data_IF_788699613244
#
_entry.id   IF_788699613244
#
_cell.length_a   1.000
_cell.length_b   1.000
_cell.length_c   1.000
_cell.angle_alpha   90.00
_cell.angle_beta   90.00
_cell.angle_gamma   90.00
#
_symmetry.space_group_name_H-M   'P 1'
#
loop_
_entity.id
_entity.type
_entity.pdbx_description
1 polymer ?
#
# COMPACT_ATOMS: atom_id res chain seq x y z
N UNK A 1 2.40 -14.81 -8.73
CA UNK A 1 1.22 -13.97 -9.23
C UNK A 1 1.21 -12.51 -8.35
N UNK A 2 1.33 -12.17 -6.71
CA UNK A 2 1.19 -10.98 -5.95
C UNK A 2 2.64 -10.53 -6.60
N UNK A 3 3.99 -10.85 -6.33
CA UNK A 3 5.14 -9.87 -6.91
C UNK A 3 4.93 -9.98 -8.30
N UNK A 4 4.53 -10.59 -9.42
CA UNK A 4 4.59 -10.09 -10.72
C UNK A 4 3.48 -8.91 -10.70
N UNK A 5 2.49 -8.90 -9.97
CA UNK A 5 1.87 -7.57 -9.99
C UNK A 5 2.38 -6.12 -9.71
N UNK A 6 3.05 -6.43 -8.60
CA UNK A 6 4.11 -5.44 -8.25
C UNK A 6 5.26 -5.31 -8.72
N UNK A 7 5.96 -5.52 -9.62
CA UNK A 7 7.13 -5.74 -10.31
C UNK A 7 6.99 -4.29 -11.11
N UNK A 8 6.31 -3.83 -11.66
CA UNK A 8 6.13 -2.52 -12.36
C UNK A 8 5.90 -1.28 -11.26
N UNK A 9 6.07 -1.65 -10.01
CA UNK A 9 6.04 -0.25 -8.94
C UNK A 9 7.27 0.14 -8.90
N UNK A 10 7.31 1.58 -8.64
CA UNK A 10 8.66 2.26 -8.55
C UNK A 10 9.73 1.38 -7.33
N UNK A 11 11.05 1.85 -7.19
CA UNK A 11 11.80 1.48 -6.21
C UNK A 11 10.89 1.89 -4.87
N UNK A 12 10.22 3.24 -4.77
CA UNK A 12 9.90 4.15 -3.38
C UNK A 12 8.95 3.57 -2.68
N UNK A 13 8.10 2.61 -3.35
CA UNK A 13 6.64 2.45 -2.83
C UNK A 13 7.44 1.39 -1.91
N UNK A 14 6.79 1.39 -0.68
CA UNK A 14 6.38 -0.17 0.05
C UNK A 14 5.82 -1.33 -0.50
N UNK A 15 6.10 -2.33 -0.79
CA UNK A 15 5.74 -3.49 -1.41
C UNK A 15 5.27 -4.01 -0.13
N UNK A 16 3.97 -4.29 0.37
CA UNK A 16 3.43 -5.15 1.41
C UNK A 16 2.38 -6.29 0.94
N UNK A 17 2.45 -7.48 1.32
CA UNK A 17 1.61 -8.28 1.07
C UNK A 17 1.27 -8.94 2.66
N UNK A 18 -0.38 -8.80 2.75
CA UNK A 18 -1.13 -9.41 3.98
C UNK A 18 -1.63 -10.49 3.30
N UNK A 19 -1.52 -11.69 4.23
CA UNK A 19 -1.96 -12.85 3.68
C UNK A 19 -2.92 -13.26 5.40
N UNK A 20 -4.21 -14.00 5.20
CA UNK A 20 -5.28 -13.96 6.02
C UNK A 20 -4.72 -15.72 5.63
N UNK A 21 -4.47 -16.63 6.37
CA UNK A 21 -4.30 -18.24 6.63
C UNK A 21 -4.93 -19.07 7.16
N UNK A 22 -5.91 -20.12 6.93
CA UNK A 22 -6.97 -20.70 7.44
C UNK A 22 -6.22 -21.89 7.64
N UNK A 23 -5.65 -22.45 6.63
CA UNK A 23 -5.26 -24.11 6.50
C UNK A 23 -3.93 -23.79 7.71
N UNK A 24 -3.73 -24.92 7.33
CA UNK A 24 -2.54 -26.12 8.03
C UNK A 24 -1.02 -26.34 7.20
N UNK A 25 -1.73 -26.75 6.23
CA UNK A 25 -1.38 -27.26 5.11
C UNK A 25 -0.88 -26.29 3.40
N UNK A 26 0.20 -25.86 3.16
CA UNK A 26 -0.13 -25.08 1.69
C UNK A 26 0.58 -26.54 0.85
N UNK A 27 0.16 -26.31 -0.75
CA UNK A 27 0.45 -27.25 -1.59
C UNK A 27 0.68 -26.78 -2.91
N UNK A 28 2.04 -26.21 -2.80
CA UNK A 28 2.94 -25.37 -3.55
C UNK A 28 3.33 -26.35 -4.86
N UNK A 29 3.36 -26.44 -5.75
CA UNK A 29 3.98 -26.63 -6.74
C UNK A 29 5.54 -27.07 -7.25
N UNK A 30 6.15 -26.17 -6.19
CA UNK A 30 8.03 -26.13 -6.63
C UNK A 30 8.18 -25.55 -5.07
N UNK A 31 9.34 -25.01 -4.79
CA UNK A 31 10.26 -25.04 -3.59
C UNK A 31 9.71 -23.25 -3.20
N UNK A 32 9.00 -23.01 -2.03
CA UNK A 32 8.61 -22.01 -1.32
C UNK A 32 9.78 -20.94 -0.99
N UNK A 33 10.86 -21.92 -0.60
CA UNK A 33 12.47 -20.71 -0.37
C UNK A 33 12.82 -20.12 -1.31
N UNK A 34 12.81 -20.68 -2.77
CA UNK A 34 13.45 -20.00 -3.51
C UNK A 34 12.55 -18.89 -3.80
N UNK A 35 11.25 -18.92 -3.43
CA UNK A 35 9.99 -17.73 -4.07
C UNK A 35 10.63 -16.87 -2.79
N UNK A 36 10.45 -17.11 -1.87
CA UNK A 36 11.24 -16.34 -0.26
C UNK A 36 12.47 -15.59 -0.51
N UNK A 37 13.39 -16.11 -1.01
CA UNK A 37 14.64 -15.44 -1.71
C UNK A 37 14.43 -14.43 -3.15
N UNK A 38 13.67 -14.80 -3.57
CA UNK A 38 13.21 -13.60 -4.80
C UNK A 38 12.37 -12.34 -4.30
N UNK A 39 11.28 -12.79 -3.05
CA UNK A 39 10.81 -11.94 -2.81
C UNK A 39 11.45 -10.60 -1.41
N UNK A 40 12.86 -11.47 -1.22
CA UNK A 40 13.48 -10.99 -0.40
C UNK A 40 14.21 -9.70 -1.49
N UNK A 41 14.80 -10.45 -2.74
CA UNK A 41 15.18 -9.35 -3.54
C UNK A 41 14.86 -8.48 -4.21
N UNK A 42 13.16 -8.72 -4.21
CA UNK A 42 12.47 -7.77 -4.73
C UNK A 42 12.39 -6.31 -3.32
N UNK A 43 12.53 -6.75 -1.93
CA UNK A 43 12.17 -5.90 -0.85
C UNK A 43 10.59 -5.49 -0.66
N UNK A 44 10.18 -7.30 -0.93
CA UNK A 44 8.67 -7.21 -0.43
C UNK A 44 8.85 -7.61 1.31
N UNK A 45 7.89 -6.94 1.76
CA UNK A 45 7.34 -7.28 3.37
C UNK A 45 6.06 -8.32 3.00
N UNK A 46 6.06 -9.89 3.54
CA UNK A 46 5.04 -10.25 3.75
C UNK A 46 4.51 -10.57 5.05
N UNK A 47 3.48 -9.87 5.53
CA UNK A 47 2.72 -10.58 6.69
C UNK A 47 1.51 -10.98 6.80
N UNK A 48 1.39 -12.52 7.89
CA UNK A 48 0.40 -13.28 7.63
C UNK A 48 0.05 -13.49 9.33
N UNK A 49 -1.47 -13.31 8.85
CA UNK A 49 -2.31 -13.98 9.77
C UNK A 49 -2.90 -15.29 9.93
N UNK A 50 -2.74 -16.15 10.73
CA UNK A 50 -2.92 -17.19 10.65
C UNK A 50 -4.46 -17.22 11.86
N UNK A 51 -5.31 -18.31 11.04
CA UNK A 51 -6.05 -18.30 12.02
C UNK A 51 -6.03 -19.58 13.12
N UNK A 52 -5.23 -20.55 12.96
CA UNK A 52 -5.67 -22.14 13.57
C UNK A 52 -3.85 -22.27 14.05
N UNK A 53 -3.23 -22.93 13.54
CA UNK A 53 -1.82 -22.83 14.58
C UNK A 53 -0.04 -21.78 13.35
N UNK A 54 0.53 -22.26 14.48
CA UNK A 54 2.00 -21.52 13.85
C UNK A 54 2.13 -22.33 12.94
N UNK A 55 3.21 -22.34 11.87
CA UNK A 55 3.56 -23.08 10.66
C UNK A 55 4.55 -22.36 10.56
N UNK A 56 5.98 -23.44 10.50
CA UNK A 56 7.21 -23.04 10.33
C UNK A 56 7.26 -21.88 9.07
N UNK A 57 7.14 -22.29 8.32
CA UNK A 57 7.17 -21.40 6.77
C UNK A 57 6.67 -20.51 6.61
N UNK A 58 5.42 -20.42 7.38
CA UNK A 58 4.73 -18.93 7.58
C UNK A 58 5.51 -17.75 8.34
N UNK A 59 6.28 -18.10 9.07
CA UNK A 59 7.03 -17.40 10.29
C UNK A 59 8.46 -17.09 10.02
N UNK A 60 8.81 -18.02 9.06
CA UNK A 60 10.22 -17.72 8.19
C UNK A 60 10.08 -16.94 6.97
N UNK A 61 9.01 -17.08 6.63
CA UNK A 61 8.08 -15.98 5.59
C UNK A 61 8.58 -14.62 5.85
N UNK A 62 7.65 -14.23 7.09
CA UNK A 62 7.52 -13.21 7.56
C UNK A 62 8.85 -12.46 8.58
N UNK A 63 9.74 -13.40 8.92
CA UNK A 63 10.95 -12.64 9.71
C UNK A 63 11.88 -12.74 8.57
N UNK A 64 12.01 -13.36 7.39
CA UNK A 64 12.99 -13.12 6.56
C UNK A 64 12.72 -11.68 5.74
N UNK A 65 11.29 -11.71 5.52
CA UNK A 65 11.12 -10.28 4.57
C UNK A 65 10.85 -9.21 5.48
N UNK A 66 11.00 -9.58 6.78
CA UNK A 66 10.61 -7.77 7.98
C UNK A 66 8.86 -7.81 8.26
N UNK A 67 8.03 -8.36 7.52
CA UNK A 67 6.99 -8.50 7.83
C UNK A 67 6.03 -9.14 9.35
N UNK A 68 5.05 -9.11 10.11
CA UNK A 68 4.73 -9.78 11.52
C UNK A 68 3.94 -10.84 10.99
N UNK A 69 4.10 -11.88 11.70
CA UNK A 69 3.53 -13.01 11.96
C UNK A 69 2.39 -13.61 13.27
N UNK A 70 1.07 -13.45 13.21
CA UNK A 70 0.13 -13.68 14.25
C UNK A 70 -0.31 -14.57 14.03
N UNK A 71 -1.10 -15.18 14.65
CA UNK A 71 -2.18 -16.67 15.05
C UNK A 71 -3.24 -15.76 15.94
N UNK A 72 -4.62 -15.82 15.04
CA UNK A 72 -5.30 -15.34 15.70
C UNK A 72 -6.04 -16.41 16.73
N UNK A 73 -6.47 -16.37 17.99
CA UNK A 73 -7.15 -17.17 19.24
C UNK A 73 -9.14 -16.89 18.82
N UNK A 74 -8.97 -15.86 18.35
CA UNK A 74 -10.76 -15.38 18.62
C UNK A 74 -10.75 -14.50 17.91
N UNK A 75 -11.85 -13.91 17.42
CA UNK A 75 -12.46 -12.91 16.58
C UNK A 75 -11.87 -11.65 17.18
N UNK A 76 -11.77 -11.53 18.20
CA UNK A 76 -11.34 -10.07 18.81
C UNK A 76 -9.76 -9.89 18.50
N UNK A 77 -8.91 -10.47 18.77
CA UNK A 77 -7.20 -11.15 18.58
C UNK A 77 -7.13 -10.93 16.85
N UNK A 78 -8.02 -11.17 16.06
CA UNK A 78 -8.00 -11.59 14.64
C UNK A 78 -8.07 -9.97 14.42
N UNK A 79 -9.44 -9.04 14.97
CA UNK A 79 -9.41 -8.14 14.52
C UNK A 79 -7.97 -7.18 15.01
N UNK A 80 -7.36 -7.42 16.21
CA UNK A 80 -6.48 -6.32 17.14
C UNK A 80 -5.27 -7.07 15.91
N UNK A 81 -4.85 -7.99 15.59
CA UNK A 81 -3.98 -8.57 14.69
C UNK A 81 -3.89 -8.06 13.18
N UNK A 82 -4.58 -7.68 12.07
CA UNK A 82 -5.13 -6.59 11.29
C UNK A 82 -4.89 -5.25 11.70
N UNK A 83 -5.76 -4.63 13.06
CA UNK A 83 -5.59 -3.59 13.03
C UNK A 83 -3.76 -2.75 13.20
N UNK A 84 -3.32 -3.98 13.82
CA UNK A 84 -1.81 -3.35 13.70
C UNK A 84 -1.22 -3.48 12.34
N UNK A 85 -1.67 -3.93 11.63
CA UNK A 85 -1.09 -3.47 10.14
C UNK A 85 -1.88 -1.96 9.57
N UNK A 86 -2.27 -1.57 9.86
CA UNK A 86 -3.08 -0.83 9.40
C UNK A 86 -2.56 0.36 9.45
N UNK A 87 -1.37 0.70 10.60
CA UNK A 87 -0.16 2.12 10.47
C UNK A 87 0.74 1.63 9.68
N UNK A 88 0.75 2.63 8.63
CA UNK A 88 2.47 2.51 8.05
C UNK A 88 3.56 1.85 8.52
N UNK A 89 4.07 0.43 7.79
CA UNK A 89 5.32 0.31 9.02
C UNK A 89 6.29 1.36 8.81
N UNK A 90 7.54 1.68 9.99
CA UNK A 90 8.06 1.93 9.81
C UNK A 90 9.52 1.43 8.84
N UNK A 91 9.93 2.41 7.69
CA UNK A 91 10.37 1.82 6.91
C UNK A 91 12.29 1.67 7.28
N UNK A 92 12.98 0.56 7.35
CA UNK A 92 13.92 0.42 8.32
C UNK A 92 14.81 1.49 7.12
N UNK A 93 15.62 2.97 7.67
CA UNK A 93 16.69 3.17 6.58
C UNK A 93 17.34 2.56 6.35
N UNK A 94 17.77 1.38 4.88
CA UNK A 94 19.08 1.61 4.38
C UNK A 94 19.98 3.05 4.76
N UNK A 95 20.73 2.79 5.86
CA UNK A 95 21.92 3.75 5.56
C UNK A 95 22.40 3.64 4.52
N UNK A 96 22.58 4.39 3.65
CA UNK A 96 23.75 4.41 2.93
C UNK A 96 24.58 5.41 3.07
N UNK A 97 25.95 4.50 3.23
CA UNK A 97 26.99 5.47 3.83
C UNK A 97 27.36 6.72 3.22
N UNK A 98 26.75 7.93 3.72
CA UNK A 98 26.66 9.04 3.26
C UNK A 98 25.77 9.71 2.82
N UNK A 99 24.23 9.76 3.74
CA UNK A 99 23.57 10.35 3.61
C UNK A 99 21.50 9.71 3.66
N UNK A 100 20.87 10.53 4.29
CA UNK A 100 19.79 10.51 4.75
C UNK A 100 18.99 9.33 3.57
N UNK A 101 17.96 8.50 4.16
CA UNK A 101 17.06 7.47 2.97
C UNK A 101 16.99 8.28 1.99
N UNK A 102 17.33 7.66 0.37
CA UNK A 102 16.84 8.29 -0.20
C UNK A 102 15.32 8.46 -0.57
N UNK A 103 14.85 9.76 -0.35
CA UNK A 103 13.92 9.86 -0.33
C UNK A 103 13.15 10.64 -2.06
N UNK A 104 13.06 9.36 -2.42
CA UNK A 104 12.67 10.16 -4.23
C UNK A 104 11.69 11.04 -4.10
N UNK A 105 11.22 12.37 -4.95
CA UNK A 105 10.25 13.09 -4.68
C UNK A 105 9.54 12.44 -5.84
N UNK A 106 8.04 11.89 -5.73
CA UNK A 106 6.94 11.91 -6.40
C UNK A 106 6.09 12.97 -6.53
N UNK A 107 6.60 13.62 -8.05
CA UNK A 107 5.85 14.37 -9.03
C UNK A 107 4.29 14.03 -8.81
N UNK A 108 3.36 14.79 -7.92
CA UNK A 108 1.75 14.72 -7.56
C UNK A 108 1.40 15.51 -8.25
N UNK A 109 -0.15 15.47 -8.52
CA UNK A 109 -0.69 16.52 -9.14
C UNK A 109 -2.18 16.91 -8.47
N UNK A 110 -2.33 18.12 -7.94
CA UNK A 110 -3.51 18.44 -7.46
C UNK A 110 -4.44 18.72 -8.35
N UNK A 111 -6.00 18.27 -8.47
CA UNK A 111 -6.73 18.22 -9.79
C UNK A 111 -8.00 19.65 -9.41
N UNK A 112 -8.33 20.07 -10.40
CA UNK A 112 -9.32 21.41 -10.33
C UNK A 112 -10.67 20.13 -10.48
N UNK A 113 -11.99 20.36 -8.79
CA UNK A 113 -12.89 19.64 -8.65
C UNK A 113 -14.07 20.68 -9.70
N UNK A 114 -14.47 19.58 -10.61
CA UNK A 114 -15.45 20.08 -11.56
C UNK A 114 -17.34 20.43 -10.61
N UNK A 115 -17.50 20.92 -10.88
CA UNK A 115 -19.21 20.99 -10.33
C UNK A 115 -20.23 20.63 -10.83
N UNK A 116 -21.08 20.01 -10.16
CA UNK A 116 -22.27 19.35 -11.06
C UNK A 116 -22.66 19.59 -12.25
N UNK A 117 -23.10 21.09 -12.02
CA UNK A 117 -23.43 22.32 -13.32
C UNK A 117 -22.33 22.72 -14.53
N UNK A 118 -21.29 22.26 -14.49
CA UNK A 118 -20.13 21.82 -15.52
C UNK A 118 -20.76 21.65 -16.95
N UNK A 119 -20.24 21.29 -17.96
CA UNK A 119 -20.49 20.73 -19.64
C UNK A 119 -20.25 19.25 -19.33
N UNK A 120 -21.40 18.30 -19.48
CA UNK A 120 -20.86 16.83 -19.83
C UNK A 120 -19.90 16.98 -20.86
N UNK A 121 -18.81 16.59 -20.44
CA UNK A 121 -17.75 15.61 -21.25
C UNK A 121 -17.44 13.77 -20.98
N UNK A 122 -16.68 13.66 -21.59
CA UNK A 122 -16.29 12.07 -21.78
C UNK A 122 -14.97 12.39 -20.56
N UNK A 123 -15.23 11.48 -19.62
CA UNK A 123 -14.12 10.93 -18.64
C UNK A 123 -13.45 9.71 -19.46
N UNK A 124 -11.46 9.95 -18.96
CA UNK A 124 -10.80 9.16 -19.74
C UNK A 124 -10.86 7.40 -18.95
N UNK A 125 -11.35 7.59 -17.42
CA UNK A 125 -11.17 6.39 -16.88
C UNK A 125 -12.21 5.60 -17.72
N UNK A 126 -13.71 5.86 -17.68
CA UNK A 126 -14.69 4.75 -17.84
C UNK A 126 -15.40 4.75 -19.71
N UNK A 127 -14.72 5.88 -20.05
CA UNK A 127 -15.48 6.66 -21.40
C UNK A 127 -16.72 7.16 -21.15
N UNK A 128 -17.61 7.43 -20.13
CA UNK A 128 -19.01 7.96 -19.87
C UNK A 128 -19.22 9.04 -19.90
N UNK A 129 -19.89 9.74 -20.40
CA UNK A 129 -20.32 11.49 -20.04
C UNK A 129 -20.77 11.95 -18.66
N UNK A 130 -19.96 11.94 -18.15
CA UNK A 130 -20.25 12.69 -16.90
C UNK A 130 -20.35 14.54 -16.78
N UNK A 131 -20.88 15.31 -16.10
CA UNK A 131 -20.87 16.63 -15.45
C UNK A 131 -19.50 16.76 -14.39
N UNK A 132 -19.89 16.42 -13.33
CA UNK A 132 -19.02 16.38 -12.09
C UNK A 132 -17.59 15.53 -12.47
N UNK A 133 -16.59 15.91 -12.03
CA UNK A 133 -15.25 15.17 -12.03
C UNK A 133 -14.56 15.79 -11.48
N UNK A 134 -12.94 15.34 -11.84
CA UNK A 134 -12.08 15.90 -11.45
C UNK A 134 -10.74 16.12 -13.08
N UNK A 135 -9.94 17.19 -13.27
CA UNK A 135 -9.18 17.70 -14.06
C UNK A 135 -7.84 17.41 -13.58
N UNK A 136 -7.14 17.06 -14.42
CA UNK A 136 -5.86 16.76 -14.70
C UNK A 136 -4.86 17.67 -14.90
N UNK A 137 -4.01 18.37 -13.46
CA UNK A 137 -3.33 19.81 -14.29
C UNK A 137 -2.38 19.75 -15.06
N UNK A 138 -1.90 18.32 -15.70
CA UNK A 138 -0.78 18.68 -16.92
C UNK A 138 -1.92 18.46 -18.25
N UNK A 139 -2.52 17.35 -18.51
CA UNK A 139 -3.06 17.15 -19.60
C UNK A 139 -4.39 17.88 -19.63
N UNK A 140 -5.61 18.35 -18.63
CA UNK A 140 -6.46 18.58 -18.53
C UNK A 140 -7.65 17.09 -19.02
N UNK A 141 -7.02 16.04 -18.66
CA UNK A 141 -7.94 14.65 -18.96
C UNK A 141 -9.05 14.96 -18.04
N UNK A 142 -10.24 14.57 -18.09
CA UNK A 142 -11.09 14.31 -16.84
C UNK A 142 -11.34 12.52 -16.61
N UNK A 143 -10.93 13.30 -14.80
CA UNK A 143 -11.48 11.68 -14.33
C UNK A 143 -12.39 11.66 -13.26
N UNK A 144 -13.08 10.37 -13.26
CA UNK A 144 -13.92 10.18 -12.36
C UNK A 144 -13.92 10.63 -10.62
N UNK A 145 -12.84 10.05 -10.04
CA UNK A 145 -12.50 10.18 -8.94
C UNK A 145 -10.46 10.00 -9.04
N UNK A 146 -10.73 10.21 -7.31
CA UNK A 146 -8.93 10.39 -6.72
C UNK A 146 -8.86 9.84 -5.49
N UNK A 147 -7.78 9.26 -5.17
CA UNK A 147 -6.44 9.71 -5.84
C UNK A 147 -6.55 8.27 -7.02
N UNK A 148 -6.05 8.81 -7.94
CA UNK A 148 -5.73 7.78 -8.97
C UNK A 148 -4.52 8.24 -10.25
N UNK A 149 -4.25 7.64 -11.10
CA UNK A 149 -3.23 7.85 -11.76
C UNK A 149 -4.17 8.37 -13.37
N UNK A 150 -3.15 9.26 -13.77
CA UNK A 150 -4.04 9.69 -15.14
C UNK A 150 -3.76 8.97 -16.41
N UNK A 151 -4.82 8.10 -16.82
CA UNK A 151 -4.72 7.66 -17.59
C UNK A 151 -4.13 7.78 -19.15
N UNK A 152 -4.01 9.32 -19.51
CA UNK A 152 -3.57 9.94 -20.65
C UNK A 152 -1.36 10.51 -20.18
N UNK A 153 -1.20 10.90 -19.03
CA UNK A 153 0.00 11.35 -18.75
C UNK A 153 0.49 10.58 -17.81
N UNK A 154 0.27 9.59 -17.20
CA UNK A 154 0.23 8.73 -15.96
C UNK A 154 0.68 9.70 -14.91
N UNK A 155 0.43 10.76 -14.32
CA UNK A 155 0.82 11.92 -13.14
C UNK A 155 -0.26 11.11 -12.00
N UNK A 156 0.21 11.19 -11.15
CA UNK A 156 -0.69 10.93 -9.79
C UNK A 156 -1.15 11.75 -9.14
N UNK A 157 -2.88 11.91 -9.43
CA UNK A 157 -3.85 12.96 -9.15
C UNK A 157 -4.22 12.26 -7.57
N UNK A 158 -4.20 13.58 -6.87
CA UNK A 158 -4.37 13.32 -5.05
C UNK A 158 -4.57 14.88 -4.59
N UNK A 159 -5.82 14.57 -3.97
CA UNK A 159 -6.64 16.04 -3.45
C UNK A 159 -5.92 16.57 -2.27
N UNK A 160 -5.59 17.54 -1.80
CA UNK A 160 -4.82 17.50 -0.46
C UNK A 160 -5.49 17.55 0.64
N UNK A 161 -7.06 17.00 1.33
CA UNK A 161 -7.45 16.16 2.14
C UNK A 161 -7.40 14.58 2.14
N UNK A 162 -6.75 14.01 1.30
CA UNK A 162 -6.01 12.94 1.26
C UNK A 162 -4.87 12.83 1.79
N UNK A 163 -3.90 13.53 1.61
CA UNK A 163 -2.52 13.61 2.49
C UNK A 163 -2.75 14.49 3.85
N UNK A 164 -3.73 15.20 4.14
CA UNK A 164 -3.98 15.49 5.18
C UNK A 164 -4.56 14.67 6.35
N UNK A 165 -5.04 13.09 5.75
CA UNK A 165 -5.47 12.30 6.45
C UNK A 165 -4.06 11.20 6.68
N UNK A 166 -3.01 11.26 6.22
CA UNK A 166 -1.94 10.21 6.46
C UNK A 166 -1.16 11.26 7.97
N UNK A 167 -1.35 12.30 7.89
CA UNK A 167 -0.80 13.39 8.71
C UNK A 167 -0.31 12.96 10.55
N UNK A 168 -1.55 11.97 10.64
CA UNK A 168 -1.39 11.80 12.22
C UNK A 168 -0.05 10.61 12.10
N UNK A 169 -0.33 10.06 11.23
CA UNK A 169 1.55 9.18 11.44
C UNK A 169 2.52 9.67 11.12
N UNK A 170 2.65 11.01 10.89
CA UNK A 170 3.86 11.64 10.49
C UNK A 170 4.14 12.54 11.48
N UNK A 171 3.16 12.69 12.55
CA UNK A 171 3.08 13.67 13.98
C UNK A 171 1.85 12.91 14.51
N UNK A 172 2.53 11.61 15.59
CA UNK A 172 1.69 11.45 16.51
C UNK A 172 1.47 12.03 17.44
N UNK A 173 0.12 11.66 18.26
CA UNK A 173 0.00 12.21 19.60
C UNK A 173 1.01 11.67 20.50
N UNK A 174 1.22 13.00 21.85
CA UNK A 174 2.06 12.54 22.88
C UNK A 174 0.97 11.63 23.85
N UNK A 175 1.63 10.69 24.32
CA UNK A 175 0.54 9.45 25.12
C UNK A 175 0.42 10.61 26.33
N UNK A 176 -0.53 10.04 27.39
CA UNK A 176 -1.54 10.64 28.36
C UNK A 176 -0.40 10.29 29.53
N UNK A 177 0.01 11.34 30.22
CA UNK A 177 0.58 10.93 31.58
C UNK A 177 -0.76 10.90 32.59
N UNK A 178 -0.53 9.60 32.88
CA UNK A 178 -1.66 9.13 34.54
C UNK A 178 -0.77 9.96 35.78
N UNK A 179 -1.54 10.25 36.68
CA UNK A 179 -1.76 10.74 36.96
C UNK A 179 -2.19 9.94 38.52
#
# INVERSE_FOLDING_TARGET
MARSSMSHLPTHSSKEIVVIFGSLTTCDPGNIHDTLDECVKDRIRISIVALAAEMKICRDLCEKTGGQFGVAMNEGHFKDLLFELIPPPAQRAVTRTGGGPAADLMIMGFPMRLPDTSPPSLCVCHSQMKSEGFLCPRCLAKVCDVPTDCDICGLMIVSSPHLARSYHHLFPVKPYSAV
#
